data_IF_310013777577
#
_entry.id   IF_310013777577
#
_cell.length_a   1.000
_cell.length_b   1.000
_cell.length_c   1.000
_cell.angle_alpha   90.00
_cell.angle_beta   90.00
_cell.angle_gamma   90.00
#
_symmetry.space_group_name_H-M   'P 1'
#
loop_
_entity.id
_entity.type
_entity.pdbx_description
1 polymer ?
#
# COMPACT_ATOMS: atom_id res chain seq x y z
N UNK A 1 -16.36 11.43 3.91
CA UNK A 1 -15.41 10.81 4.42
C UNK A 1 -14.27 10.29 3.81
N UNK A 2 -13.39 10.80 3.13
CA UNK A 2 -12.31 10.38 2.20
C UNK A 2 -11.35 9.63 3.25
N UNK A 3 -11.03 8.37 2.85
CA UNK A 3 -9.75 7.42 3.41
C UNK A 3 -8.81 7.16 2.87
N UNK A 4 -7.38 7.69 3.50
CA UNK A 4 -6.86 6.84 2.25
C UNK A 4 -5.72 6.19 3.45
N UNK A 5 -5.95 4.89 2.63
CA UNK A 5 -4.94 3.70 3.21
C UNK A 5 -3.41 3.42 2.77
N UNK A 6 -2.91 3.49 3.63
CA UNK A 6 -1.19 3.34 3.58
C UNK A 6 -1.35 2.03 3.60
N UNK A 7 -0.60 1.01 2.91
CA UNK A 7 -0.69 -0.52 2.42
C UNK A 7 0.26 -0.87 2.23
N UNK A 8 0.69 -2.30 2.75
CA UNK A 8 1.80 -3.34 1.97
C UNK A 8 1.13 -3.82 0.26
N UNK A 9 2.35 -3.59 -0.27
CA UNK A 9 2.11 -4.46 -1.51
C UNK A 9 2.80 -5.45 -1.61
N UNK A 10 2.84 -6.02 -2.85
CA UNK A 10 3.60 -7.13 -3.21
C UNK A 10 5.17 -6.06 -3.55
N UNK A 11 5.42 -5.51 -4.31
CA UNK A 11 6.02 -4.56 -4.87
C UNK A 11 6.30 -3.30 -4.31
N UNK A 12 6.15 -2.78 -2.96
CA UNK A 12 6.34 -1.53 -2.55
C UNK A 12 4.93 -1.31 -1.63
N UNK A 13 4.98 -0.05 -1.17
CA UNK A 13 3.85 0.77 -0.41
C UNK A 13 3.34 1.31 -1.41
N UNK A 14 1.32 1.38 -1.27
CA UNK A 14 0.65 2.28 -1.84
C UNK A 14 -0.44 3.24 -0.85
N UNK A 15 -1.07 3.88 -1.92
CA UNK A 15 -2.37 4.81 -1.40
C UNK A 15 -3.43 4.21 -1.90
N UNK A 16 -4.30 3.52 -1.19
CA UNK A 16 -5.42 3.01 -1.69
C UNK A 16 -6.72 3.94 -1.32
N UNK A 17 -7.60 4.73 -1.85
CA UNK A 17 -9.00 5.54 -2.17
C UNK A 17 -10.18 4.62 -2.30
N UNK A 18 -10.98 4.12 -1.24
CA UNK A 18 -11.97 3.00 -1.39
C UNK A 18 -11.22 1.83 -2.24
N UNK A 19 -11.53 1.32 -3.33
CA UNK A 19 -10.88 0.11 -4.02
C UNK A 19 -10.32 0.94 -5.09
N UNK A 20 -9.27 2.07 -5.36
CA UNK A 20 -8.81 2.67 -6.22
C UNK A 20 -7.37 2.43 -5.38
N UNK A 21 -6.22 1.87 -6.18
CA UNK A 21 -5.19 2.38 -6.15
C UNK A 21 -4.70 3.67 -7.02
N UNK A 22 -3.60 4.61 -6.39
CA UNK A 22 -3.26 5.74 -6.68
C UNK A 22 -1.90 5.60 -7.50
N UNK A 23 -1.09 5.76 -6.62
CA UNK A 23 0.60 4.93 -7.55
C UNK A 23 1.26 4.15 -6.23
N UNK A 24 2.11 3.00 -6.50
CA UNK A 24 3.07 2.53 -5.72
C UNK A 24 4.28 3.37 -5.37
N UNK A 25 4.59 3.10 -3.97
CA UNK A 25 5.86 4.11 -3.21
C UNK A 25 6.77 3.02 -2.71
N UNK A 26 8.13 3.42 -3.58
CA UNK A 26 9.21 2.50 -2.79
C UNK A 26 9.53 2.59 -1.39
N UNK A 27 9.06 3.71 -0.77
CA UNK A 27 9.03 3.74 0.78
C UNK A 27 8.27 3.91 1.35
N UNK A 28 7.46 3.38 2.86
CA UNK A 28 6.94 4.15 3.89
C UNK A 28 6.20 5.33 4.37
N UNK A 29 7.62 5.85 4.67
CA UNK A 29 7.65 7.26 4.80
C UNK A 29 6.68 8.07 3.69
N UNK A 30 7.67 7.74 2.08
CA UNK A 30 7.25 8.63 1.11
C UNK A 30 5.32 8.64 0.99
N UNK A 31 4.95 7.32 1.10
CA UNK A 31 3.57 6.86 1.15
C UNK A 31 2.71 7.44 1.89
N UNK A 32 3.23 7.92 3.70
CA UNK A 32 2.63 8.63 4.62
C UNK A 32 2.96 10.09 4.34
N UNK A 33 4.10 10.22 3.60
CA UNK A 33 4.29 11.78 3.56
C UNK A 33 3.04 12.17 2.23
N UNK A 34 2.97 11.10 1.48
CA UNK A 34 1.99 11.91 0.24
C UNK A 34 0.32 11.67 0.68
N UNK A 35 0.36 10.56 1.28
CA UNK A 35 -1.25 10.61 2.18
C UNK A 35 -1.55 11.59 2.92
N UNK A 36 -1.10 12.06 3.78
CA UNK A 36 -0.98 13.03 4.73
C UNK A 36 -0.71 14.54 3.44
N UNK A 37 -0.38 14.65 2.52
CA UNK A 37 -0.37 15.90 1.97
C UNK A 37 -1.69 15.68 1.32
N UNK A 38 -2.30 14.83 0.41
CA UNK A 38 -3.77 14.54 0.14
C UNK A 38 -4.49 14.90 0.87
N UNK A 39 -4.67 14.39 2.22
CA UNK A 39 -6.10 14.17 3.15
C UNK A 39 -5.90 16.07 3.79
N UNK A 40 -4.62 16.63 3.86
CA UNK A 40 -4.28 18.25 3.90
C UNK A 40 -5.16 18.93 2.76
N UNK A 41 -4.90 18.40 1.67
CA UNK A 41 -5.55 19.53 0.65
C UNK A 41 -7.43 19.30 0.46
N UNK A 42 -7.66 18.10 0.82
CA UNK A 42 -8.84 18.19 1.17
C UNK A 42 -9.38 18.59 2.26
N UNK A 43 -8.94 18.58 3.37
CA UNK A 43 -9.42 19.06 4.56
C UNK A 43 -9.44 20.96 4.59
N UNK A 44 -8.48 21.27 3.68
CA UNK A 44 -8.81 22.93 3.22
C UNK A 44 -9.45 22.94 2.62
N UNK A 45 -10.61 22.14 1.82
CA UNK A 45 -11.53 22.48 1.54
C UNK A 45 -13.03 22.45 1.95
N UNK A 46 -12.75 22.08 3.13
CA UNK A 46 -13.50 22.01 4.26
C UNK A 46 -14.28 20.61 4.54
N UNK A 47 -13.71 19.19 4.19
CA UNK A 47 -14.06 18.16 3.72
C UNK A 47 -13.44 17.13 4.57
N UNK A 48 -14.14 16.26 5.09
CA UNK A 48 -13.19 15.69 6.02
C UNK A 48 -12.32 14.42 5.34
N UNK A 49 -10.76 14.61 6.07
CA UNK A 49 -10.17 13.31 5.04
C UNK A 49 -9.47 12.59 6.15
N UNK A 50 -8.70 11.05 6.31
CA UNK A 50 -8.12 10.37 7.14
C UNK A 50 -7.33 9.92 6.54
N UNK A 51 -6.39 9.33 7.30
CA UNK A 51 -4.94 8.36 6.92
C UNK A 51 -5.13 7.60 7.89
N UNK A 52 -5.19 6.42 7.20
CA UNK A 52 -4.93 5.19 7.69
C UNK A 52 -3.72 4.10 7.62
N UNK A 53 -2.85 3.94 8.38
CA UNK A 53 -1.78 3.17 8.31
C UNK A 53 -1.57 1.91 8.14
N UNK A 54 -1.84 0.99 7.21
CA UNK A 54 -2.53 -0.53 7.68
C UNK A 54 -0.72 -0.92 8.44
N UNK A 55 -0.46 -1.37 9.58
CA UNK A 55 0.91 -2.45 9.73
C UNK A 55 0.98 -3.54 8.96
N UNK A 56 1.91 -4.00 8.15
CA UNK A 56 1.91 -5.15 7.09
C UNK A 56 1.63 -6.11 8.73
N UNK A 57 1.01 -7.05 8.64
CA UNK A 57 0.58 -8.19 8.89
C UNK A 57 1.67 -8.94 7.99
N UNK A 58 3.08 -9.78 8.14
CA UNK A 58 3.87 -10.57 7.90
C UNK A 58 3.26 -11.56 6.95
N UNK A 59 2.67 -11.34 5.49
CA UNK A 59 2.52 -12.38 5.01
C UNK A 59 3.57 -13.34 4.98
N UNK A 60 2.25 -14.58 5.53
CA UNK A 60 3.19 -15.81 5.20
C UNK A 60 4.41 -16.06 4.03
N UNK A 61 5.23 -16.65 4.75
CA UNK A 61 6.30 -16.73 3.80
C UNK A 61 5.95 -17.09 2.11
N UNK A 62 6.42 -16.32 1.32
CA UNK A 62 6.28 -17.03 -0.10
C UNK A 62 6.44 -18.20 -0.48
N UNK A 63 5.75 -19.52 -0.48
CA UNK A 63 5.85 -20.70 -0.93
C UNK A 63 6.56 -20.76 -2.09
N UNK A 64 8.38 -20.91 -1.48
CA UNK A 64 8.97 -21.51 -2.93
C UNK A 64 8.54 -22.83 -3.55
N UNK A 65 8.12 -22.35 -4.79
CA UNK A 65 7.62 -23.32 -5.81
C UNK A 65 9.40 -23.72 -5.76
N UNK A 66 9.28 -24.99 -5.12
CA UNK A 66 10.33 -26.15 -5.78
C UNK A 66 10.11 -26.46 -7.22
N UNK A 67 10.83 -26.04 -7.82
CA UNK A 67 10.94 -26.35 -9.52
C UNK A 67 11.52 -27.78 -9.23
N UNK A 68 10.84 -28.82 -9.76
CA UNK A 68 11.02 -29.70 -9.50
C UNK A 68 11.12 -29.83 -11.76
N UNK A 69 13.21 -29.82 -11.48
CA UNK A 69 13.21 -30.04 -12.87
C UNK A 69 14.47 -31.07 -12.76
N UNK A 70 14.30 -31.72 -12.39
CA UNK A 70 14.89 -33.17 -12.55
C UNK A 70 13.82 -34.44 -12.93
N UNK A 71 14.35 -35.39 -13.85
CA UNK A 71 15.62 -35.22 -15.09
C UNK A 71 15.00 -36.73 -15.97
N UNK A 72 15.30 -36.17 -17.31
CA UNK A 72 14.94 -37.39 -18.07
C UNK A 72 16.45 -38.88 -18.31
N UNK A 73 16.50 -39.97 -17.85
CA UNK A 73 17.00 -40.94 -18.65
C UNK A 73 16.41 -41.89 -18.31
#
# INVERSE_FOLDING_TARGET
MITFNVVREQYGWAIRVDERMITPFWSRDLAIREANCLARAIRCHGECAEVIVEDAVPSEPLRKTTDKRSAAA
#
